data_IF_854123437495
#
_entry.id   IF_854123437495
#
_cell.length_a   1.000
_cell.length_b   1.000
_cell.length_c   1.000
_cell.angle_alpha   90.00
_cell.angle_beta   90.00
_cell.angle_gamma   90.00
#
_symmetry.space_group_name_H-M   'P 1'
#
loop_
_entity.id
_entity.type
_entity.pdbx_description
1 polymer ?
#
# COMPACT_ATOMS: atom_id res chain seq x y z
N UNK A 1 8.14 8.37 -8.40
CA UNK A 1 9.57 7.28 -7.46
C UNK A 1 8.49 6.51 -6.67
N UNK A 2 7.52 6.98 -5.58
CA UNK A 2 7.24 6.57 -4.74
C UNK A 2 6.08 5.24 -4.99
N UNK A 3 5.08 5.56 -6.23
CA UNK A 3 4.28 4.71 -6.86
C UNK A 3 5.33 3.47 -7.74
N UNK A 4 5.91 3.73 -8.25
CA UNK A 4 7.07 2.76 -8.60
C UNK A 4 7.54 1.87 -7.34
N UNK A 5 8.40 1.77 -6.27
CA UNK A 5 8.95 1.60 -5.16
C UNK A 5 7.63 0.51 -4.63
N UNK A 6 6.31 1.22 -4.22
CA UNK A 6 5.06 1.17 -3.61
C UNK A 6 4.55 -0.23 -4.34
N UNK A 7 5.02 -0.62 -6.02
CA UNK A 7 4.16 -1.33 -6.94
C UNK A 7 5.63 -2.73 -6.84
N UNK A 8 6.70 -2.24 -6.71
CA UNK A 8 7.77 -3.67 -6.37
C UNK A 8 7.36 -4.14 -4.70
N UNK A 9 7.44 -3.30 -3.82
CA UNK A 9 6.89 -3.85 -2.59
C UNK A 9 5.63 -4.63 -2.41
N UNK A 10 4.33 -4.24 -3.34
CA UNK A 10 3.13 -4.78 -3.37
C UNK A 10 3.33 -6.01 -4.37
N UNK A 11 4.56 -6.35 -5.11
CA UNK A 11 4.97 -7.22 -5.65
C UNK A 11 5.55 -8.65 -5.57
N UNK A 12 6.78 -8.09 -4.28
CA UNK A 12 7.49 -9.09 -3.37
C UNK A 12 6.75 -9.08 -1.99
N UNK A 13 5.72 -8.47 -1.81
CA UNK A 13 5.25 -8.64 0.04
C UNK A 13 4.03 -9.70 -0.57
N UNK A 14 3.12 -9.41 -1.50
CA UNK A 14 1.71 -9.23 -1.89
C UNK A 14 1.25 -10.46 -2.66
N UNK A 15 2.49 -10.89 -3.48
CA UNK A 15 2.34 -11.92 -4.79
C UNK A 15 1.43 -11.57 -6.12
N UNK A 16 1.23 -10.29 -5.75
CA UNK A 16 0.33 -10.11 -6.52
C UNK A 16 0.97 -10.04 -8.58
N UNK A 17 0.40 -9.82 -9.38
CA UNK A 17 1.23 -9.88 -10.80
C UNK A 17 0.66 -8.57 -11.11
N UNK A 18 1.89 -7.70 -11.33
CA UNK A 18 2.67 -6.34 -11.72
C UNK A 18 1.37 -5.92 -12.62
N UNK A 19 0.86 -6.35 -13.75
CA UNK A 19 -0.12 -6.01 -14.83
C UNK A 19 -1.48 -6.47 -14.15
N UNK A 20 -1.76 -7.03 -12.48
CA UNK A 20 -3.00 -6.55 -12.46
C UNK A 20 -2.93 -5.51 -10.91
N UNK A 21 -1.73 -5.63 -10.84
CA UNK A 21 -1.60 -4.05 -9.45
C UNK A 21 -2.57 -2.61 -10.53
N UNK A 22 -3.72 -2.05 -10.71
CA UNK A 22 -4.30 -1.07 -10.71
C UNK A 22 -4.11 -0.48 -9.71
N UNK A 23 -3.74 0.83 -9.35
CA UNK A 23 -3.42 2.15 -8.10
C UNK A 23 -5.44 2.54 -7.89
N UNK A 24 -5.97 2.38 -8.57
CA UNK A 24 -7.53 2.60 -8.48
C UNK A 24 -8.23 1.61 -7.95
N UNK A 25 -7.59 0.32 -8.06
CA UNK A 25 -8.52 -0.70 -7.55
C UNK A 25 -8.24 -0.75 -6.35
N UNK A 26 -9.33 -1.17 -5.21
CA UNK A 26 -9.35 -1.17 -4.17
C UNK A 26 -8.48 -2.42 -3.60
N UNK A 27 -7.97 -2.68 -2.34
CA UNK A 27 -7.12 -3.64 -1.80
C UNK A 27 -7.86 -4.84 -1.75
N UNK A 28 -8.81 -4.69 -1.56
CA UNK A 28 -10.29 -5.36 -1.68
C UNK A 28 -10.29 -6.34 -2.53
N UNK A 29 -10.61 -5.92 -3.92
CA UNK A 29 -10.66 -6.82 -4.87
C UNK A 29 -9.51 -7.09 -5.72
N UNK A 30 -7.99 -6.84 -5.18
CA UNK A 30 -7.03 -7.45 -5.37
C UNK A 30 -6.50 -8.84 -4.50
N UNK A 31 -7.98 -9.44 -4.02
CA UNK A 31 -7.00 -10.66 -3.33
C UNK A 31 -6.42 -10.79 -2.11
N UNK A 32 -6.29 -9.61 -1.76
CA UNK A 32 -5.57 -9.79 -0.17
C UNK A 32 -5.93 -9.41 0.74
N UNK A 33 -5.43 -10.59 1.81
CA UNK A 33 -6.24 -10.66 3.14
C UNK A 33 -5.80 -9.31 4.02
N UNK A 34 -6.64 -9.13 4.90
CA UNK A 34 -6.36 -8.39 6.01
C UNK A 34 -5.04 -8.13 7.05
N UNK A 35 -4.34 -9.28 6.94
CA UNK A 35 -3.00 -9.72 7.66
C UNK A 35 -2.13 -9.19 6.80
N UNK A 36 -2.25 -9.75 5.50
CA UNK A 36 -1.07 -9.21 4.34
C UNK A 36 -1.00 -7.56 4.10
N UNK A 37 -2.19 -7.09 4.59
CA UNK A 37 -2.36 -5.60 4.25
C UNK A 37 -1.81 -4.09 5.19
N UNK A 38 -1.61 -5.25 6.56
CA UNK A 38 -1.41 -4.76 7.78
C UNK A 38 0.33 -5.37 7.38
N UNK A 39 0.88 -5.83 7.54
CA UNK A 39 2.35 -6.45 7.04
C UNK A 39 2.82 -5.89 6.05
N UNK A 40 2.05 -5.27 4.96
CA UNK A 40 2.45 -4.42 3.46
C UNK A 40 2.66 -2.52 3.98
N UNK A 41 1.71 -2.41 5.46
CA UNK A 41 1.81 -1.33 5.78
C UNK A 41 3.18 -0.73 6.86
N UNK A 42 3.36 -2.33 7.68
CA UNK A 42 4.27 -2.10 8.37
C UNK A 42 5.73 -1.97 7.30
N UNK A 43 5.85 -2.83 6.95
CA UNK A 43 6.72 -2.54 5.44
C UNK A 43 7.25 -1.09 4.94
N UNK A 44 6.13 -0.09 4.88
CA UNK A 44 6.17 0.87 4.22
C UNK A 44 6.34 2.21 4.63
N UNK A 45 5.98 1.91 6.91
CA UNK A 45 6.23 2.64 7.27
C UNK A 45 7.66 2.73 7.87
N UNK A 46 8.41 1.23 7.62
CA UNK A 46 10.32 1.47 7.94
C UNK A 46 10.69 1.81 6.94
N UNK A 47 10.27 1.34 5.55
CA UNK A 47 10.90 1.69 4.39
C UNK A 47 10.67 3.41 3.56
N UNK A 48 9.54 4.24 4.04
CA UNK A 48 9.40 5.47 4.08
C UNK A 48 9.34 6.43 5.21
N UNK A 49 10.44 5.61 6.82
CA UNK A 49 10.17 6.25 7.53
C UNK A 49 9.01 6.93 8.11
N UNK A 50 7.80 6.73 7.88
CA UNK A 50 6.83 7.38 8.31
C UNK A 50 5.44 6.68 9.45
N UNK A 51 4.88 7.14 9.94
CA UNK A 51 3.50 6.42 10.67
C UNK A 51 2.40 6.91 10.05
N UNK A 52 1.83 5.73 9.71
CA UNK A 52 0.34 5.90 9.49
C UNK A 52 -0.66 5.98 11.03
N UNK A 53 -1.78 6.90 10.68
CA UNK A 53 -2.60 6.06 12.28
C UNK A 53 -3.51 5.21 11.67
N UNK A 54 -4.55 4.96 12.50
CA UNK A 54 -5.36 4.00 12.39
C UNK A 54 -6.71 4.53 11.75
N UNK A 55 -6.82 5.81 12.03
CA UNK A 55 -7.72 7.20 11.19
C UNK A 55 -7.33 6.74 9.62
N UNK A 56 -5.99 6.89 9.08
CA UNK A 56 -5.76 7.04 8.22
C UNK A 56 -5.65 5.46 7.32
N UNK A 57 -5.50 4.26 8.35
CA UNK A 57 -5.16 2.93 7.80
C UNK A 57 -6.63 2.58 7.88
N UNK A 58 -7.97 3.24 8.35
CA UNK A 58 -9.57 2.56 8.15
C UNK A 58 -9.69 3.42 7.24
N UNK A 59 -9.14 4.90 6.73
CA UNK A 59 -9.13 5.60 5.11
C UNK A 59 -8.89 4.97 3.85
N UNK A 60 -7.83 4.06 3.96
CA UNK A 60 -7.04 3.32 3.50
C UNK A 60 -8.18 2.53 2.00
N UNK A 61 -9.03 2.67 1.19
CA UNK A 61 -9.44 1.77 0.07
C UNK A 61 -8.82 1.24 -0.89
N UNK A 62 -7.66 2.09 -1.49
CA UNK A 62 -6.81 2.16 -2.81
C UNK A 62 -5.74 2.11 -2.47
N UNK A 63 -4.59 1.55 -3.42
CA UNK A 63 -3.09 1.44 -3.33
C UNK A 63 -2.72 2.99 -3.64
N UNK A 64 -3.70 3.63 -4.33
CA UNK A 64 -3.73 5.23 -4.66
C UNK A 64 -3.32 6.34 -3.33
N UNK A 65 -5.03 5.98 -2.33
CA UNK A 65 -4.65 6.60 -1.00
C UNK A 65 -3.35 6.16 -0.23
N UNK A 66 -2.91 4.83 -0.10
CA UNK A 66 -1.41 4.76 0.21
C UNK A 66 -0.60 5.67 -0.22
N UNK A 67 -0.64 5.92 -1.55
CA UNK A 67 0.74 6.56 -1.98
C UNK A 67 0.20 8.24 -1.41
N UNK A 68 -1.08 8.57 -1.99
CA UNK A 68 -1.10 10.36 -1.21
C UNK A 68 -0.92 10.03 -0.20
N UNK A 69 -0.88 9.04 0.95
CA UNK A 69 -0.82 9.52 2.12
C UNK A 69 0.95 9.59 2.34
N UNK A 70 1.33 8.64 1.70
CA UNK A 70 3.16 8.62 1.94
C UNK A 70 3.67 10.29 1.30
N UNK A 71 3.17 10.35 -0.08
CA UNK A 71 3.19 11.63 -0.51
C UNK A 71 2.88 13.05 0.22
N UNK A 72 1.97 12.58 1.28
CA UNK A 72 1.49 14.12 2.01
C UNK A 72 2.70 13.96 3.13
N UNK A 73 3.17 12.62 3.76
CA UNK A 73 4.32 12.55 4.66
C UNK A 73 5.66 12.86 4.16
N UNK A 74 5.90 13.19 3.16
CA UNK A 74 7.25 13.41 2.85
C UNK A 74 7.46 14.70 1.59
#
# INVERSE_FOLDING_TARGET
MIRERLKELAIEHLDINPEEIDFDSKISDLDIDSIDLVDFIMVLEDEFSIEFSDEELDEIETLADIVSLIESKN
#
